data_IF_767347504711
#
_entry.id   IF_767347504711
#
_cell.length_a   1.000
_cell.length_b   1.000
_cell.length_c   1.000
_cell.angle_alpha   90.00
_cell.angle_beta   90.00
_cell.angle_gamma   90.00
#
_symmetry.space_group_name_H-M   'P 1'
#
loop_
_entity.id
_entity.type
_entity.pdbx_description
1 polymer ?
#
# COMPACT_ATOMS: atom_id res chain seq x y z
N UNK A 1 -3.20 17.37 -10.68
CA UNK A 1 -3.94 16.67 -9.25
C UNK A 1 -2.77 16.84 -7.84
N UNK A 2 -3.18 17.05 -6.73
CA UNK A 2 -2.59 16.93 -5.67
C UNK A 2 -2.49 15.48 -4.86
N UNK A 3 -0.85 15.23 -4.93
CA UNK A 3 -0.59 13.40 -4.58
C UNK A 3 -0.94 13.72 -2.96
N UNK A 4 -1.11 12.40 -2.59
CA UNK A 4 -0.92 11.84 -1.35
C UNK A 4 0.29 12.49 -0.11
N UNK A 5 1.65 12.05 -1.37
CA UNK A 5 2.73 12.19 -0.91
C UNK A 5 3.44 12.67 -2.13
N UNK A 6 5.12 13.36 -1.79
CA UNK A 6 5.74 13.54 -3.19
C UNK A 6 5.96 12.42 -3.62
N UNK A 7 5.76 12.51 -5.20
CA UNK A 7 6.05 11.55 -6.15
C UNK A 7 7.90 10.95 -6.86
N UNK A 8 8.60 11.53 -6.00
CA UNK A 8 10.02 11.51 -5.96
C UNK A 8 10.46 10.28 -5.10
N UNK A 9 9.33 10.21 -4.26
CA UNK A 9 9.79 8.80 -2.72
C UNK A 9 9.69 7.52 -3.63
N UNK A 10 9.19 7.42 -5.25
CA UNK A 10 8.83 5.94 -5.37
C UNK A 10 10.05 6.06 -6.62
N UNK A 11 11.16 4.96 -6.21
CA UNK A 11 11.78 5.42 -7.66
C UNK A 11 11.99 4.89 -8.53
N UNK A 12 12.34 5.67 -9.16
CA UNK A 12 12.51 5.16 -11.24
C UNK A 12 13.09 3.62 -11.16
N UNK A 13 13.88 3.13 -10.54
CA UNK A 13 13.95 1.62 -10.64
C UNK A 13 12.92 0.78 -10.62
N UNK A 14 12.20 1.19 -9.84
CA UNK A 14 10.99 0.07 -9.70
C UNK A 14 9.88 0.55 -10.66
N UNK A 15 9.37 2.01 -11.03
CA UNK A 15 8.47 2.17 -11.71
C UNK A 15 9.25 1.36 -13.43
N UNK A 16 10.34 1.56 -14.06
CA UNK A 16 11.03 1.55 -14.94
C UNK A 16 10.71 -0.08 -15.40
N UNK A 17 10.44 -1.18 -14.73
CA UNK A 17 10.33 -2.09 -14.05
C UNK A 17 8.83 -3.02 -14.52
N UNK A 18 7.83 -1.75 -14.37
CA UNK A 18 6.41 -2.13 -14.92
C UNK A 18 6.10 -2.18 -15.95
N UNK A 19 4.98 -3.08 -16.44
CA UNK A 19 4.89 -3.43 -17.97
C UNK A 19 4.66 -2.02 -18.48
N UNK A 20 4.80 -2.36 -19.99
CA UNK A 20 4.30 -1.55 -21.08
C UNK A 20 2.93 -0.53 -20.30
N UNK A 21 2.54 0.41 -20.68
CA UNK A 21 1.63 1.00 -20.41
C UNK A 21 1.12 1.09 -18.86
N UNK A 22 1.77 0.50 -18.05
CA UNK A 22 0.98 0.46 -16.87
C UNK A 22 2.39 1.87 -15.97
N UNK A 23 1.62 2.56 -15.44
CA UNK A 23 2.44 3.42 -14.07
C UNK A 23 2.14 3.40 -12.54
N UNK A 24 2.98 3.82 -11.75
CA UNK A 24 2.74 4.20 -10.71
C UNK A 24 3.31 5.41 -10.12
N UNK A 25 2.07 5.61 -9.34
CA UNK A 25 2.21 7.27 -8.55
C UNK A 25 1.48 7.11 -7.10
N UNK A 26 1.56 7.85 -6.34
CA UNK A 26 0.77 8.42 -4.76
C UNK A 26 -0.56 8.06 -5.34
N UNK A 27 -1.21 7.96 -4.17
CA UNK A 27 -3.07 8.11 -4.47
C UNK A 27 -3.31 9.48 -4.48
N UNK A 28 -4.11 9.88 -5.12
CA UNK A 28 -4.90 11.18 -5.33
C UNK A 28 -6.15 11.32 -4.97
N UNK A 29 -6.81 12.21 -4.76
CA UNK A 29 -8.46 12.37 -4.16
C UNK A 29 -9.38 11.85 -5.52
N UNK A 30 -9.23 11.77 -6.68
CA UNK A 30 -9.49 11.20 -7.43
C UNK A 30 -9.54 9.82 -7.97
N UNK A 31 -8.73 9.41 -7.36
CA UNK A 31 -8.41 7.61 -7.37
C UNK A 31 -10.00 6.94 -7.10
N UNK A 32 -10.61 7.94 -6.16
CA UNK A 32 -12.22 7.18 -5.56
C UNK A 32 -12.70 6.56 -7.35
N UNK A 33 -12.70 7.62 -8.35
CA UNK A 33 -13.24 7.24 -9.47
C UNK A 33 -12.83 5.85 -10.34
N UNK A 34 -11.39 6.10 -9.69
CA UNK A 34 -10.47 4.93 -11.28
C UNK A 34 -10.32 3.83 -10.22
N UNK A 35 -11.30 3.49 -9.01
CA UNK A 35 -11.43 2.04 -8.97
C UNK A 35 -10.78 1.48 -7.58
N UNK A 36 -10.20 2.50 -6.83
CA UNK A 36 -9.37 1.98 -6.00
C UNK A 36 -10.00 1.10 -4.72
N UNK A 37 -10.74 1.64 -4.33
CA UNK A 37 -12.25 0.79 -3.53
C UNK A 37 -12.54 -0.72 -4.25
N UNK A 38 -12.90 -0.77 -5.90
CA UNK A 38 -12.87 -1.84 -6.08
C UNK A 38 -11.75 -3.02 -5.75
N UNK A 39 -10.46 -2.19 -6.01
CA UNK A 39 -9.47 -3.37 -6.09
C UNK A 39 -9.02 -3.56 -4.27
N UNK A 40 -9.08 -2.83 -3.30
CA UNK A 40 -9.13 -3.61 -1.99
C UNK A 40 -9.93 -4.34 -1.79
N UNK A 41 -11.49 -4.94 -2.71
CA UNK A 41 -12.45 -5.54 -2.68
C UNK A 41 -12.00 -7.24 -2.52
N UNK A 42 -10.62 -7.48 -3.28
CA UNK A 42 -9.32 -8.15 -3.71
C UNK A 42 -9.48 -9.10 -2.21
N UNK A 43 -8.93 -8.17 -1.04
CA UNK A 43 -8.33 -8.25 0.29
C UNK A 43 -9.25 -8.74 1.03
N UNK A 44 -10.11 -7.60 1.47
CA UNK A 44 -11.12 -7.95 2.06
C UNK A 44 -12.20 -6.97 2.19
N UNK A 45 -13.06 -6.78 3.16
CA UNK A 45 -14.32 -6.15 3.47
C UNK A 45 -14.66 -4.80 3.47
N UNK A 46 -14.53 -3.76 2.18
CA UNK A 46 -14.11 -2.74 2.42
C UNK A 46 -15.97 -1.72 3.15
N UNK A 47 -16.67 -2.51 2.63
CA UNK A 47 -18.10 -1.94 2.90
C UNK A 47 -18.21 -0.76 1.85
N UNK A 48 -19.53 0.29 1.98
CA UNK A 48 -19.95 1.16 1.45
C UNK A 48 -19.62 2.60 1.64
N UNK A 49 -18.05 3.07 1.05
CA UNK A 49 -17.24 4.21 1.16
C UNK A 49 -18.58 5.76 0.51
N UNK A 50 -18.54 6.33 0.95
CA UNK A 50 -19.07 7.92 -0.31
C UNK A 50 -17.69 8.47 -0.63
N UNK A 51 -17.98 9.07 -2.03
CA UNK A 51 -17.16 9.95 -1.80
C UNK A 51 -16.47 10.97 -1.39
N UNK A 52 -17.54 11.68 -0.54
CA UNK A 52 -17.19 12.28 0.77
C UNK A 52 -16.06 11.70 2.09
N UNK A 53 -17.00 10.37 1.78
CA UNK A 53 -15.71 9.73 3.85
C UNK A 53 -14.39 9.56 2.81
N UNK A 54 -14.26 9.00 1.44
CA UNK A 54 -12.74 8.81 0.94
C UNK A 54 -12.12 10.38 0.69
N UNK A 55 -12.69 11.47 0.49
CA UNK A 55 -11.96 12.68 0.43
C UNK A 55 -11.94 13.16 2.08
N UNK A 56 -12.68 12.96 2.65
CA UNK A 56 -12.16 13.16 3.96
C UNK A 56 -10.39 12.28 4.77
N UNK A 57 -11.22 10.83 4.66
CA UNK A 57 -10.08 10.23 4.80
C UNK A 57 -8.29 10.20 4.12
N UNK A 58 -8.25 10.88 2.61
CA UNK A 58 -7.55 11.16 2.13
C UNK A 58 -6.63 12.38 2.68
N UNK A 59 -7.56 13.42 2.69
CA UNK A 59 -7.16 14.48 3.77
C UNK A 59 -6.54 14.28 5.07
N UNK A 60 -6.82 13.70 5.86
CA UNK A 60 -6.82 13.17 6.88
C UNK A 60 -5.04 12.50 6.32
N UNK A 61 -5.02 11.20 5.99
CA UNK A 61 -3.61 10.83 5.27
C UNK A 61 -2.89 11.94 4.66
N UNK A 62 -3.39 12.67 3.96
CA UNK A 62 -2.28 13.96 3.52
C UNK A 62 -1.67 15.11 4.67
N UNK A 63 -2.84 15.29 5.85
CA UNK A 63 -2.01 15.86 7.01
C UNK A 63 -1.10 15.37 7.69
N UNK A 64 -0.55 13.96 7.30
CA UNK A 64 0.07 13.28 8.34
C UNK A 64 1.09 12.19 6.76
N UNK A 65 1.27 13.04 6.15
CA UNK A 65 2.37 12.49 5.20
C UNK A 65 3.55 11.99 5.37
N UNK A 66 4.25 12.04 6.38
CA UNK A 66 5.40 11.78 7.07
C UNK A 66 4.86 10.57 7.60
N UNK A 67 3.69 9.79 7.94
CA UNK A 67 3.69 8.82 8.21
C UNK A 67 2.79 7.83 7.18
N UNK A 68 1.96 8.16 6.57
CA UNK A 68 1.24 7.56 5.19
C UNK A 68 1.34 7.75 4.12
N UNK A 69 2.29 6.61 3.60
CA UNK A 69 2.29 6.38 2.18
C UNK A 69 1.64 5.30 1.17
N UNK A 70 0.52 6.14 0.91
CA UNK A 70 -0.12 4.80 0.18
C UNK A 70 0.01 5.42 -1.62
N UNK A 71 0.51 4.19 -2.39
CA UNK A 71 0.66 4.11 -4.08
C UNK A 71 -0.68 3.52 -4.69
N UNK A 72 -0.36 3.44 -5.76
CA UNK A 72 -1.30 2.98 -6.71
C UNK A 72 -0.59 2.72 -7.81
N UNK A 73 -1.05 1.66 -8.62
CA UNK A 73 -0.90 1.25 -10.04
C UNK A 73 -1.98 1.14 -10.99
N UNK A 74 -1.53 2.21 -12.04
CA UNK A 74 -3.06 2.31 -13.24
C UNK A 74 -2.67 1.22 -14.30
N UNK A 75 -2.87 1.26 -15.13
CA UNK A 75 -3.28 0.03 -16.37
C UNK A 75 -3.21 1.60 -17.49
N UNK A 76 -3.26 0.94 -18.62
CA UNK A 76 -3.45 1.49 -19.80
C UNK A 76 -4.93 2.12 -20.27
N UNK A 77 -5.98 1.86 -19.76
CA UNK A 77 -7.30 2.71 -19.78
C UNK A 77 -7.47 3.46 -18.10
N UNK A 78 -6.50 3.81 -17.37
CA UNK A 78 -6.29 4.74 -16.38
C UNK A 78 -7.11 4.59 -14.97
N UNK A 79 -7.12 3.06 -14.94
CA UNK A 79 -7.63 2.54 -13.97
C UNK A 79 -7.35 2.20 -13.14
N UNK A 80 -7.31 2.30 -11.64
CA UNK A 80 -6.60 1.52 -10.67
C UNK A 80 -6.31 -0.10 -10.75
N UNK A 81 -5.51 -0.60 -10.84
CA UNK A 81 -5.48 -2.07 -10.25
C UNK A 81 -4.44 -2.67 -9.89
N UNK A 82 -3.69 -2.05 -8.83
CA UNK A 82 -3.22 -2.49 -7.93
C UNK A 82 -2.93 -1.40 -6.39
N UNK A 83 -2.86 -1.40 -5.55
CA UNK A 83 -2.56 -0.77 -4.25
C UNK A 83 -1.25 -1.14 -3.33
N UNK A 84 -1.16 -0.33 -2.22
CA UNK A 84 -0.80 -0.43 -1.00
C UNK A 84 0.17 0.60 -0.52
N UNK A 85 0.01 0.55 1.33
CA UNK A 85 0.57 1.69 2.00
C UNK A 85 1.88 0.95 2.46
N UNK A 86 2.83 2.14 2.87
CA UNK A 86 3.72 2.37 4.13
C UNK A 86 3.49 3.06 4.78
N UNK A 87 2.95 2.77 6.44
CA UNK A 87 2.93 3.57 7.64
C UNK A 87 4.67 3.29 8.23
N UNK A 88 4.63 4.69 8.30
CA UNK A 88 6.31 5.17 9.04
C UNK A 88 6.20 5.16 10.39
N UNK A 89 6.33 4.10 11.50
CA UNK A 89 6.23 4.41 13.00
C UNK A 89 7.28 5.22 13.25
N UNK A 90 7.19 5.82 14.57
CA UNK A 90 9.10 6.57 15.00
C UNK A 90 8.61 5.74 16.71
N UNK A 91 9.55 5.49 17.01
CA UNK A 91 9.45 4.45 18.08
C UNK A 91 10.69 5.61 18.83
N UNK A 92 10.82 4.54 20.33
CA UNK A 92 11.64 5.23 21.24
C UNK A 92 12.67 4.33 21.56
N UNK A 93 12.67 2.91 20.90
CA UNK A 93 13.18 2.03 20.65
C UNK A 93 14.74 2.07 19.72
N UNK A 94 15.22 1.36 19.64
CA UNK A 94 16.55 1.86 18.34
C UNK A 94 16.93 3.60 18.48
N UNK A 95 17.22 3.74 19.17
CA UNK A 95 18.03 5.28 19.28
C UNK A 95 16.65 6.16 18.39
N UNK A 96 15.43 6.78 18.87
CA UNK A 96 14.02 6.72 18.16
C UNK A 96 14.13 6.38 17.20
N UNK A 97 14.44 5.44 16.80
CA UNK A 97 13.97 5.25 15.27
C UNK A 97 12.27 4.34 14.61
N UNK A 98 12.71 4.47 12.96
CA UNK A 98 11.23 4.41 13.15
C UNK A 98 11.25 2.79 12.44
N UNK A 99 9.74 2.24 12.13
CA UNK A 99 9.53 1.06 11.25
C UNK A 99 8.36 1.27 10.43
N UNK A 100 8.98 0.76 9.51
CA UNK A 100 7.49 0.47 8.28
C UNK A 100 6.83 -0.32 8.19
N UNK A 101 5.80 -0.52 8.47
CA UNK A 101 4.52 -1.31 8.04
C UNK A 101 3.82 -1.43 6.95
N UNK A 102 4.05 -2.15 6.32
CA UNK A 102 3.54 -2.35 4.79
C UNK A 102 1.97 -3.04 5.10
N UNK A 103 0.80 -2.44 4.60
CA UNK A 103 -0.50 -2.85 4.68
C UNK A 103 -0.96 -2.52 3.55
N UNK A 104 -2.47 -2.84 3.11
CA UNK A 104 -3.36 -2.80 2.29
C UNK A 104 -3.16 -2.83 0.99
N UNK A 105 -1.98 -4.17 0.78
CA UNK A 105 -1.46 -5.20 -0.11
C UNK A 105 -2.58 -5.66 -1.28
N UNK A 106 -2.83 -4.91 -2.32
CA UNK A 106 -4.36 -5.50 -2.86
C UNK A 106 -4.08 -5.50 -4.84
N UNK A 107 -4.25 -6.45 -5.95
CA UNK A 107 -4.35 -6.04 -7.59
C UNK A 107 -4.86 -7.10 -7.95
N UNK A 108 -5.90 -6.52 -8.74
CA UNK A 108 -7.07 -6.67 -9.07
C UNK A 108 -7.01 -8.02 -9.63
N UNK A 109 -7.81 -8.88 -9.80
CA UNK A 109 -7.78 -10.34 -10.03
C UNK A 109 -6.88 -10.49 -11.63
N UNK A 110 -7.85 -9.83 -11.98
CA UNK A 110 -7.14 -10.04 -13.93
C UNK A 110 -6.10 -9.26 -14.19
N UNK A 111 -5.48 -8.98 -13.04
CA UNK A 111 -3.91 -8.29 -13.19
C UNK A 111 -2.55 -8.87 -12.56
N UNK A 112 -3.58 -9.67 -11.51
CA UNK A 112 -2.68 -10.78 -11.07
C UNK A 112 -1.44 -11.87 -11.71
N UNK A 113 -0.46 -12.16 -11.23
CA UNK A 113 0.67 -12.69 -12.34
C UNK A 113 1.55 -11.82 -13.06
N UNK A 114 1.02 -10.52 -13.42
CA UNK A 114 2.14 -9.51 -14.27
C UNK A 114 3.14 -8.69 -12.91
N UNK A 115 3.48 -9.37 -12.43
CA UNK A 115 4.51 -8.74 -11.05
C UNK A 115 4.26 -7.75 -10.65
N UNK A 116 3.09 -6.82 -10.42
CA UNK A 116 2.48 -5.74 -10.12
C UNK A 116 2.61 -5.50 -8.81
N UNK A 117 1.80 -6.97 -7.73
CA UNK A 117 2.29 -7.19 -6.39
C UNK A 117 3.56 -6.73 -5.68
N UNK A 118 4.70 -7.67 -6.57
CA UNK A 118 6.19 -7.40 -6.29
C UNK A 118 6.73 -6.24 -6.62
N UNK A 119 5.94 -5.28 -7.57
CA UNK A 119 5.89 -3.95 -7.87
C UNK A 119 5.83 -2.69 -6.74
N UNK A 120 4.82 -3.13 -5.94
CA UNK A 120 4.46 -2.19 -5.15
C UNK A 120 5.13 -2.52 -3.92
N UNK A 121 5.34 -3.51 -3.61
CA UNK A 121 6.14 -3.90 -2.20
C UNK A 121 7.44 -3.46 -2.25
N UNK A 122 8.26 -3.60 -3.47
CA UNK A 122 9.46 -3.12 -3.43
C UNK A 122 9.17 -1.33 -3.66
N UNK A 123 8.43 -0.90 -4.08
CA UNK A 123 8.73 0.43 -4.01
C UNK A 123 8.22 1.08 -2.54
N UNK A 124 7.39 0.33 -1.75
CA UNK A 124 6.70 0.79 0.23
C UNK A 124 8.19 0.44 0.63
N UNK A 125 8.82 -0.75 0.07
CA UNK A 125 9.88 -1.08 0.60
C UNK A 125 11.49 0.01 0.89
N UNK A 126 11.51 0.62 -0.58
CA UNK A 126 12.66 1.85 -0.56
C UNK A 126 11.73 3.40 0.42
N UNK A 127 10.43 3.25 -0.01
CA UNK A 127 9.99 4.46 0.52
C UNK A 127 10.44 4.17 2.28
N UNK A 128 10.13 3.33 2.89
CA UNK A 128 10.51 3.02 4.03
C UNK A 128 11.51 3.10 4.36
N UNK A 129 13.05 3.00 4.08
CA UNK A 129 14.20 2.47 3.66
C UNK A 129 14.36 4.28 3.79
N UNK A 130 13.85 5.08 2.67
CA UNK A 130 14.53 6.31 2.14
C UNK A 130 13.98 7.31 3.45
N UNK A 131 12.99 6.91 4.42
CA UNK A 131 12.42 7.32 5.19
C UNK A 131 13.21 7.51 6.33
N UNK A 132 14.38 6.39 6.40
CA UNK A 132 14.66 6.06 7.52
C UNK A 132 14.61 4.90 8.50
N UNK A 133 13.59 4.20 8.43
CA UNK A 133 13.17 2.83 8.78
C UNK A 133 14.46 1.79 8.94
N UNK A 134 14.63 1.28 10.14
CA UNK A 134 15.85 0.42 10.09
C UNK A 134 15.10 -0.76 10.05
N UNK A 135 14.21 -1.01 9.76
CA UNK A 135 13.77 -2.35 9.62
C UNK A 135 11.89 -1.86 8.75
N UNK A 136 11.83 -3.22 7.87
CA UNK A 136 10.11 -2.97 7.26
C UNK A 136 9.59 -4.18 8.05
N UNK A 137 8.56 -4.39 8.00
CA UNK A 137 7.61 -5.46 8.30
C UNK A 137 5.98 -5.57 8.24
N UNK A 138 5.10 -6.58 7.42
CA UNK A 138 4.51 -6.64 7.38
C UNK A 138 3.96 -8.45 7.80
N UNK A 139 2.29 -8.51 8.38
CA UNK A 139 2.06 -9.29 8.11
C UNK A 139 1.13 -10.50 7.07
N UNK A 140 1.12 -11.78 6.70
CA UNK A 140 0.53 -12.52 6.00
C UNK A 140 0.32 -13.48 6.15
N UNK A 141 -1.20 -14.37 5.28
CA UNK A 141 -1.39 -15.61 5.74
C UNK A 141 -0.08 -16.40 5.29
N UNK A 142 -0.39 -17.87 5.57
CA UNK A 142 0.75 -18.67 4.93
C UNK A 142 1.26 -19.11 3.30
N UNK A 143 -0.49 -19.16 2.89
CA UNK A 143 -0.28 -19.44 1.80
C UNK A 143 0.76 -17.61 0.71
N UNK A 144 0.95 -16.71 1.48
CA UNK A 144 1.35 -15.59 0.48
C UNK A 144 2.66 -15.52 0.42
N UNK A 145 3.48 -16.55 2.03
CA UNK A 145 4.68 -16.65 2.41
C UNK A 145 5.81 -16.21 1.41
N UNK A 146 5.49 -17.42 0.65
CA UNK A 146 6.63 -17.76 -0.46
C UNK A 146 6.50 -16.39 -1.71
N UNK A 147 5.40 -15.35 -2.23
CA UNK A 147 5.26 -14.47 -2.43
C UNK A 147 6.23 -13.26 -1.89
N UNK A 148 6.04 -13.00 -0.34
CA UNK A 148 6.89 -12.62 0.32
C UNK A 148 8.54 -12.52 0.30
N UNK A 149 8.57 -13.52 0.38
CA UNK A 149 10.44 -14.30 0.01
C UNK A 149 10.62 -13.87 -0.68
N UNK A 150 10.36 -14.08 -2.13
CA UNK A 150 10.11 -13.30 -3.49
C UNK A 150 10.66 -11.93 -3.43
N UNK A 151 9.66 -11.81 -3.02
CA UNK A 151 10.34 -10.14 -2.77
C UNK A 151 11.77 -9.22 -1.72
N UNK A 152 12.12 -10.64 -0.91
CA UNK A 152 13.14 -9.91 -0.21
C UNK A 152 12.65 -10.35 1.47
N UNK A 153 11.65 -10.90 1.74
CA UNK A 153 11.12 -10.46 3.46
C UNK A 153 11.81 -11.86 4.05
N UNK A 154 11.96 -12.15 5.09
CA UNK A 154 11.88 -13.39 6.20
C UNK A 154 10.88 -13.54 6.98
N UNK A 155 10.80 -14.85 7.56
CA UNK A 155 9.49 -15.04 8.26
C UNK A 155 9.89 -13.86 10.10
N UNK A 156 9.54 -12.80 10.51
CA UNK A 156 9.93 -11.82 11.28
C UNK A 156 8.97 -12.55 12.90
N UNK A 157 7.88 -13.68 12.71
CA UNK A 157 7.19 -13.58 14.10
C UNK A 157 5.59 -14.41 13.55
N UNK A 158 5.22 -14.41 15.04
CA UNK A 158 3.41 -14.41 15.08
C UNK A 158 2.70 -12.95 14.79
N UNK A 159 1.79 -13.36 14.44
CA UNK A 159 0.74 -12.29 14.07
C UNK A 159 -0.27 -12.35 15.35
N UNK A 160 -0.59 -11.99 16.19
CA UNK A 160 -1.75 -11.83 17.52
C UNK A 160 -2.94 -11.52 16.86
N UNK A 161 -4.33 -11.66 16.63
CA UNK A 161 -5.32 -10.90 16.41
C UNK A 161 -5.84 -11.20 17.90
N UNK A 162 -6.37 -9.83 18.78
CA UNK A 162 -7.94 -9.58 19.56
C UNK A 162 -9.11 -9.00 18.63
N UNK A 163 -10.16 -9.28 17.99
CA UNK A 163 -11.08 -8.95 17.75
C UNK A 163 -12.22 -8.16 18.30
N UNK A 164 -12.12 -6.52 18.35
CA UNK A 164 -13.24 -6.38 19.14
C UNK A 164 -14.97 -6.11 17.82
N UNK A 165 -15.83 -6.30 18.38
CA UNK A 165 -17.06 -6.79 17.03
C UNK A 165 -16.60 -6.34 16.10
N UNK A 166 -17.08 -7.01 14.78
CA UNK A 166 -17.29 -6.67 13.84
C UNK A 166 -18.56 -6.03 13.37
N UNK A 167 -18.90 -4.86 12.73
CA UNK A 167 -20.39 -4.91 12.40
C UNK A 167 -20.91 -5.56 11.42
N UNK A 168 -22.04 -5.92 12.14
CA UNK A 168 -22.75 -7.00 11.63
C UNK A 168 -22.70 -6.99 9.69
N UNK A 169 -22.52 -7.73 9.50
CA UNK A 169 -23.00 -7.70 7.33
C UNK A 169 -24.71 -6.83 7.19
N UNK A 170 -24.33 -6.03 7.11
CA UNK A 170 -24.99 -4.93 6.20
C UNK A 170 -25.75 -5.51 4.50
#
# INVERSE_FOLDING_TARGET
MDPLFDAQLIPRSVTNQLPSGYRMRPLVSSDYDKGVLDVLKVLTVVGNISRSQFVDQFNYWKSKKDMYHTLVVLNEQDRVVGCGTVLVESKLIHECGKVGHIEDIAVAKDQQGKKLGLRIINALTEIGRAQGCYKIILDCSEHNVKFYEKCGFTRGGAEMVLKFQTPSKL
#
